data_IF_461072987070
#
_entry.id   IF_461072987070
#
_cell.length_a   1.000
_cell.length_b   1.000
_cell.length_c   1.000
_cell.angle_alpha   90.00
_cell.angle_beta   90.00
_cell.angle_gamma   90.00
#
_symmetry.space_group_name_H-M   'P 1'
#
loop_
_entity.id
_entity.type
_entity.pdbx_description
1 polymer ?
#
# COMPACT_ATOMS: atom_id res chain seq x y z
N UNK A 1 44.40 -25.65 33.43
CA UNK A 1 44.01 -25.95 32.17
C UNK A 1 43.16 -26.78 31.56
N UNK A 2 42.77 -27.80 31.64
CA UNK A 2 41.56 -28.96 31.23
C UNK A 2 40.07 -28.02 31.02
N UNK A 3 40.36 -27.05 32.91
CA UNK A 3 39.09 -26.23 33.04
C UNK A 3 38.66 -25.12 32.70
N UNK A 4 39.95 -24.36 31.92
CA UNK A 4 39.94 -23.15 31.78
C UNK A 4 39.77 -23.28 30.03
N UNK A 5 40.17 -24.15 29.39
CA UNK A 5 40.20 -24.71 28.36
C UNK A 5 38.38 -25.06 27.54
N UNK A 6 37.60 -25.45 29.10
CA UNK A 6 35.96 -25.63 28.71
C UNK A 6 35.29 -24.54 28.45
N UNK A 7 35.73 -23.41 29.91
CA UNK A 7 35.12 -22.01 29.98
C UNK A 7 35.41 -20.96 28.93
N UNK A 8 36.38 -21.35 28.18
CA UNK A 8 36.56 -20.71 26.75
C UNK A 8 35.88 -20.90 25.90
N UNK A 9 36.06 -21.95 25.79
CA UNK A 9 34.97 -22.64 24.41
C UNK A 9 33.20 -22.68 24.87
N UNK A 10 33.25 -22.60 25.98
CA UNK A 10 31.90 -22.38 26.22
C UNK A 10 31.11 -20.67 25.70
N UNK A 11 32.17 -19.74 26.53
CA UNK A 11 32.11 -18.57 26.06
C UNK A 11 32.26 -17.98 24.35
N UNK A 12 32.66 -18.53 24.13
CA UNK A 12 32.63 -18.52 22.58
C UNK A 12 31.23 -19.08 21.23
N UNK A 13 30.91 -20.31 22.35
CA UNK A 13 29.53 -20.73 21.83
C UNK A 13 28.44 -19.43 22.00
N UNK A 14 28.32 -18.99 22.77
CA UNK A 14 27.70 -17.92 23.44
C UNK A 14 27.77 -16.93 22.63
N UNK A 15 28.97 -16.04 22.71
CA UNK A 15 29.05 -15.38 21.80
C UNK A 15 28.43 -15.27 20.14
N UNK A 16 28.69 -16.65 19.70
CA UNK A 16 28.71 -17.17 18.27
C UNK A 16 26.50 -17.04 18.82
N UNK A 17 25.98 -17.01 19.27
CA UNK A 17 24.07 -16.82 19.16
C UNK A 17 24.03 -15.44 19.41
N UNK A 18 24.73 -14.36 19.77
CA UNK A 18 24.68 -13.06 19.65
C UNK A 18 24.57 -12.46 18.46
N UNK A 19 24.33 -12.80 17.70
CA UNK A 19 24.02 -12.39 16.34
C UNK A 19 23.07 -11.26 16.17
N UNK A 20 23.50 -9.94 16.10
CA UNK A 20 22.78 -8.76 15.71
C UNK A 20 21.18 -9.58 15.03
N UNK A 21 20.24 -9.47 15.56
CA UNK A 21 19.41 -9.52 14.62
C UNK A 21 18.99 -8.65 13.67
N UNK A 22 19.51 -8.94 12.55
CA UNK A 22 19.41 -8.01 11.86
C UNK A 22 17.67 -7.74 11.14
N UNK A 23 17.44 -7.01 11.52
CA UNK A 23 15.98 -5.97 11.36
C UNK A 23 15.93 -6.13 10.18
N UNK A 24 15.12 -7.06 9.43
CA UNK A 24 14.85 -6.25 7.91
C UNK A 24 14.00 -5.46 7.42
N UNK A 25 14.69 -4.65 6.85
CA UNK A 25 13.36 -3.41 6.79
C UNK A 25 12.65 -3.34 5.61
N UNK A 26 11.43 -2.31 6.16
CA UNK A 26 9.85 -2.80 5.41
C UNK A 26 10.63 -0.99 4.45
N UNK A 27 10.30 -1.24 3.28
CA UNK A 27 10.90 -0.09 2.86
C UNK A 27 9.66 0.70 2.32
N UNK A 28 9.66 1.88 2.73
CA UNK A 28 8.03 2.21 2.57
C UNK A 28 8.60 3.03 1.43
N UNK A 29 7.40 3.47 0.23
CA UNK A 29 7.72 4.50 -0.80
C UNK A 29 6.23 5.43 -0.62
N UNK A 30 6.38 6.91 -0.65
CA UNK A 30 5.40 7.46 -0.59
C UNK A 30 4.81 8.36 -2.26
N UNK A 31 3.62 7.68 -2.20
CA UNK A 31 2.93 7.81 -3.70
C UNK A 31 1.94 9.31 -4.21
N UNK A 32 2.88 10.11 -3.55
CA UNK A 32 1.99 11.98 -3.54
C UNK A 32 1.72 12.01 -4.96
N UNK A 33 1.04 12.82 -4.78
CA UNK A 33 0.69 14.11 -6.36
C UNK A 33 1.75 14.53 -7.26
N UNK A 34 2.52 15.41 -6.32
CA UNK A 34 3.50 16.00 -6.73
C UNK A 34 5.25 15.71 -6.25
N UNK A 35 6.07 15.62 -7.58
CA UNK A 35 7.14 14.98 -6.89
C UNK A 35 8.03 15.88 -6.01
N UNK A 36 8.61 15.28 -5.06
CA UNK A 36 9.88 16.21 -4.04
C UNK A 36 9.11 16.41 -3.12
N UNK A 37 7.66 16.98 -3.08
CA UNK A 37 6.62 17.05 -1.97
C UNK A 37 6.40 16.35 -1.30
N UNK A 38 5.55 16.91 -0.07
CA UNK A 38 4.23 16.29 0.85
C UNK A 38 3.51 17.17 0.63
N UNK A 39 2.17 16.29 -0.26
CA UNK A 39 1.18 17.89 -0.50
C UNK A 39 0.09 17.26 0.92
N UNK A 40 -0.66 18.31 0.91
CA UNK A 40 -1.95 18.07 1.83
C UNK A 40 -2.81 16.83 1.21
N UNK A 41 -2.56 16.32 0.15
CA UNK A 41 -3.99 15.64 -0.40
C UNK A 41 -2.81 14.43 -0.18
N UNK A 42 -1.35 13.79 0.06
CA UNK A 42 -0.96 13.02 -0.10
C UNK A 42 -1.18 12.04 1.25
N UNK A 43 -2.04 11.15 1.11
CA UNK A 43 -2.06 9.50 1.91
C UNK A 43 -1.59 7.99 1.03
N UNK A 44 -1.57 7.99 -0.13
CA UNK A 44 -0.82 7.08 -0.93
C UNK A 44 0.44 6.51 0.29
N UNK A 45 0.93 5.63 0.51
CA UNK A 45 2.21 5.09 0.58
C UNK A 45 2.13 3.31 0.31
N UNK A 46 3.61 2.60 -0.02
CA UNK A 46 3.75 1.47 -0.50
C UNK A 46 4.58 0.96 0.31
N UNK A 47 4.05 -0.25 1.30
CA UNK A 47 5.24 -0.65 2.41
C UNK A 47 5.40 -2.25 1.47
N UNK A 48 6.63 -2.29 1.24
CA UNK A 48 7.42 -3.15 1.32
C UNK A 48 8.47 -3.94 1.90
N UNK A 49 7.59 -5.63 2.40
CA UNK A 49 7.71 -6.20 3.12
C UNK A 49 9.12 -6.88 2.43
N UNK A 50 10.35 -7.60 3.31
CA UNK A 50 11.43 -8.25 2.64
C UNK A 50 11.07 -9.47 2.32
N UNK A 51 10.24 -9.91 2.30
CA UNK A 51 9.81 -11.30 1.42
C UNK A 51 8.78 -10.61 0.06
N UNK A 52 8.73 -9.55 -0.07
CA UNK A 52 8.39 -9.00 -1.59
C UNK A 52 6.60 -8.74 -1.34
N UNK A 53 6.23 -8.92 -0.10
CA UNK A 53 4.75 -8.28 -0.27
C UNK A 53 4.61 -6.50 -0.05
N UNK A 54 3.94 -6.20 -0.99
CA UNK A 54 3.60 -4.72 -1.15
C UNK A 54 1.91 -4.59 -0.23
N UNK A 55 2.04 -3.68 0.25
CA UNK A 55 0.86 -3.10 0.98
C UNK A 55 0.48 -1.48 0.90
N UNK A 56 -0.19 -1.38 -0.16
CA UNK A 56 -0.68 0.36 -0.71
C UNK A 56 -1.49 0.43 0.89
N UNK A 57 -1.40 1.18 0.94
CA UNK A 57 -2.32 2.26 2.27
C UNK A 57 -2.86 3.69 1.68
N UNK A 58 -4.64 3.81 1.95
CA UNK A 58 -5.24 4.88 1.19
C UNK A 58 -4.76 5.41 0.11
N UNK A 59 -4.98 4.72 -0.82
CA UNK A 59 -4.33 5.24 -2.67
C UNK A 59 -5.30 6.64 -3.05
N UNK A 60 -6.04 7.16 -2.22
CA UNK A 60 -6.76 8.43 -1.82
C UNK A 60 -6.66 9.57 -3.85
N UNK A 61 -6.54 10.57 -3.64
CA UNK A 61 -6.69 11.25 -5.18
C UNK A 61 -5.49 11.06 -5.85
N UNK A 62 -4.08 10.70 -4.94
CA UNK A 62 -2.85 10.99 -5.61
C UNK A 62 -1.96 9.97 -6.81
N UNK A 63 -3.18 8.83 -6.37
CA UNK A 63 -2.55 7.43 -7.34
C UNK A 63 -3.30 7.55 -8.58
N UNK A 64 -2.88 7.47 -9.53
CA UNK A 64 -2.86 8.16 -11.13
C UNK A 64 -3.97 6.62 -11.53
N UNK A 65 -4.79 6.13 -10.94
CA UNK A 65 -6.04 4.86 -11.43
C UNK A 65 -4.84 3.51 -11.11
N UNK A 66 -5.92 2.61 -11.76
CA UNK A 66 -5.66 1.02 -11.63
C UNK A 66 -3.64 1.04 -12.03
N UNK A 67 -3.77 2.12 -13.51
CA UNK A 67 -3.14 1.54 -14.51
C UNK A 67 -1.24 2.62 -14.10
N UNK A 68 -1.69 3.22 -13.00
CA UNK A 68 -0.30 3.73 -12.42
C UNK A 68 0.90 3.10 -12.50
N UNK A 69 1.57 3.66 -12.97
CA UNK A 69 3.47 2.61 -13.15
C UNK A 69 4.09 2.64 -12.06
N UNK A 70 4.06 3.62 -10.74
CA UNK A 70 4.17 3.22 -9.64
C UNK A 70 3.56 2.21 -8.95
N UNK A 71 2.18 1.65 -9.15
CA UNK A 71 1.84 0.88 -8.27
C UNK A 71 2.69 -0.59 -8.74
N UNK A 72 3.20 -0.92 -9.75
CA UNK A 72 3.61 -2.46 -10.01
C UNK A 72 2.44 -3.71 -9.45
N UNK A 73 3.22 -4.78 -8.59
CA UNK A 73 2.35 -5.32 -7.66
C UNK A 73 1.51 -5.19 -6.63
N UNK A 74 0.65 -5.08 -5.98
CA UNK A 74 -0.11 -4.46 -4.87
C UNK A 74 -0.24 -6.61 -4.07
N UNK A 75 -0.10 -6.65 -2.95
CA UNK A 75 -1.09 -7.64 -2.58
C UNK A 75 -2.15 -7.05 -1.85
N UNK A 76 -1.93 -6.47 -0.87
CA UNK A 76 -2.91 -5.52 -0.06
C UNK A 76 -3.40 -4.13 -0.58
N UNK A 77 -4.46 -3.99 0.15
CA UNK A 77 -4.28 -2.56 -0.12
C UNK A 77 -5.39 -2.15 1.37
N UNK A 78 -4.25 -1.42 2.09
CA UNK A 78 -5.09 -0.73 3.34
C UNK A 78 -5.66 0.12 3.39
N UNK A 79 -6.93 0.28 3.88
CA UNK A 79 -7.49 1.47 3.48
C UNK A 79 -7.82 1.55 4.97
N UNK A 80 -7.61 3.11 5.62
CA UNK A 80 -7.76 3.53 7.12
C UNK A 80 -9.17 3.57 7.46
N UNK A 81 -10.07 4.63 6.63
CA UNK A 81 -11.12 5.18 6.77
C UNK A 81 -12.23 5.40 5.07
N UNK A 82 -13.46 6.21 5.45
CA UNK A 82 -14.27 5.98 4.72
C UNK A 82 -13.88 7.69 3.70
N UNK A 83 -13.56 8.19 3.93
CA UNK A 83 -13.14 9.77 3.15
C UNK A 83 -12.85 9.59 1.87
N UNK A 84 -13.16 10.53 0.87
CA UNK A 84 -12.57 10.25 -0.11
C UNK A 84 -11.45 10.37 -0.56
N UNK A 85 -10.94 11.31 0.15
CA UNK A 85 -9.15 11.32 0.34
C UNK A 85 -8.26 9.92 0.52
N UNK A 86 -9.05 9.02 1.30
CA UNK A 86 -8.04 7.71 1.80
C UNK A 86 -8.90 6.64 0.84
N UNK A 87 -10.09 6.52 0.78
CA UNK A 87 -10.57 5.36 -0.23
C UNK A 87 -10.51 6.05 -1.91
N UNK A 88 -10.40 6.74 -2.06
CA UNK A 88 -10.41 7.74 -3.75
C UNK A 88 -11.79 6.87 -4.02
N UNK A 89 -12.49 8.73 -4.00
CA UNK A 89 -13.66 9.46 -4.67
C UNK A 89 -13.62 9.65 -6.27
N UNK A 90 -12.08 10.03 -6.10
CA UNK A 90 -11.23 10.83 -7.83
C UNK A 90 -10.11 10.81 -7.56
N UNK A 91 -8.97 11.19 -8.64
CA UNK A 91 -7.88 10.96 -8.73
C UNK A 91 -7.08 11.76 -10.17
N UNK A 92 -5.69 11.85 -10.18
CA UNK A 92 -5.40 12.73 -10.84
C UNK A 92 -4.80 11.95 -12.30
N UNK A 93 -5.00 12.46 -13.28
CA UNK A 93 -4.86 11.79 -14.45
C UNK A 93 -3.72 11.13 -14.82
N UNK A 94 -2.97 11.96 -14.54
CA UNK A 94 -1.04 11.29 -14.06
C UNK A 94 -0.07 11.58 -12.80
N UNK A 95 0.39 11.09 -12.56
CA UNK A 95 1.90 11.62 -11.47
C UNK A 95 2.03 12.81 -11.95
N UNK A 96 2.35 13.93 -11.09
CA UNK A 96 2.70 15.60 -11.12
C UNK A 96 1.37 16.04 -12.29
N UNK A 97 0.30 16.04 -12.21
CA UNK A 97 -0.89 16.63 -12.81
C UNK A 97 -1.39 17.28 -11.52
N UNK A 98 -1.28 18.87 -11.80
CA UNK A 98 -1.76 20.00 -10.62
C UNK A 98 -0.44 20.77 -9.90
N UNK A 99 -0.92 21.33 -8.70
CA UNK A 99 0.08 21.65 -7.65
C UNK A 99 -0.33 20.96 -6.41
N UNK A 100 0.59 21.18 -5.31
CA UNK A 100 0.05 20.84 -3.70
C UNK A 100 -1.18 21.59 -3.64
N UNK A 101 -1.20 23.02 -3.98
CA UNK A 101 -2.73 24.03 -3.79
C UNK A 101 -3.24 23.45 -4.70
N UNK A 102 -3.78 23.22 -5.79
CA UNK A 102 -4.35 22.81 -6.76
C UNK A 102 -4.12 21.16 -7.41
N UNK A 103 -3.90 20.07 -6.75
CA UNK A 103 -3.45 19.31 -6.86
C UNK A 103 -4.84 18.61 -8.76
N UNK A 104 -4.44 17.66 -9.70
CA UNK A 104 -5.56 17.24 -10.05
C UNK A 104 -6.56 15.87 -9.91
N UNK A 105 -7.55 16.63 -9.87
CA UNK A 105 -8.24 15.14 -8.97
C UNK A 105 -9.61 14.96 -10.29
N UNK A 106 -9.42 15.02 -11.45
CA UNK A 106 -10.34 15.70 -12.27
C UNK A 106 -10.86 13.72 -13.28
N UNK A 107 -10.55 13.00 -12.70
CA UNK A 107 -10.98 11.49 -12.96
C UNK A 107 -11.67 11.10 -11.71
N UNK A 108 -12.96 10.53 -12.21
CA UNK A 108 -13.92 10.11 -11.09
C UNK A 108 -13.08 9.08 -10.98
N UNK A 109 -13.82 8.10 -9.87
CA UNK A 109 -13.79 6.82 -9.37
C UNK A 109 -15.09 6.63 -9.14
N UNK A 110 -15.86 7.09 -8.69
CA UNK A 110 -17.20 6.48 -7.91
C UNK A 110 -18.03 6.17 -9.36
N UNK A 111 -18.86 5.23 -9.63
CA UNK A 111 -19.17 4.77 -7.67
C UNK A 111 -18.18 3.46 -7.33
N UNK A 112 -17.48 3.28 -7.75
CA UNK A 112 -16.59 1.87 -7.02
C UNK A 112 -15.25 2.32 -6.37
N UNK A 113 -15.22 3.26 -6.00
CA UNK A 113 -13.87 4.10 -5.31
C UNK A 113 -12.33 3.42 -5.98
N UNK A 114 -11.53 4.48 -5.93
CA UNK A 114 -9.83 4.13 -6.41
C UNK A 114 -9.45 2.85 -5.88
N UNK A 115 -9.89 2.68 -4.53
CA UNK A 115 -9.51 1.23 -3.61
C UNK A 115 -9.70 -0.16 -4.29
N UNK A 116 -11.30 0.37 -4.67
CA UNK A 116 -11.84 -1.01 -5.49
C UNK A 116 -11.02 -1.28 -6.70
N UNK A 117 -11.19 -0.05 -8.05
CA UNK A 117 -10.18 -0.02 -9.17
C UNK A 117 -8.76 -0.95 -9.25
N UNK A 118 -8.29 -0.39 -7.81
CA UNK A 118 -7.15 -0.92 -7.68
C UNK A 118 -7.11 -2.33 -7.77
N UNK A 119 -7.77 -2.73 -6.70
CA UNK A 119 -8.10 -4.07 -6.04
C UNK A 119 -8.31 -5.06 -7.13
N UNK A 120 -9.63 -4.61 -8.14
CA UNK A 120 -9.32 -5.41 -9.68
C UNK A 120 -8.27 -5.71 -10.37
N UNK A 121 -7.76 -4.56 -10.43
CA UNK A 121 -6.82 -4.99 -11.52
C UNK A 121 -5.49 -5.48 -11.01
N UNK A 122 -5.59 -5.08 -9.96
CA UNK A 122 -3.85 -5.91 -9.09
C UNK A 122 -4.33 -7.28 -8.27
N UNK A 123 -5.62 -7.67 -8.36
CA UNK A 123 -6.08 -8.81 -7.53
C UNK A 123 -5.97 -9.39 -6.17
N UNK A 124 -5.71 -7.62 -5.67
CA UNK A 124 -5.41 -7.41 -4.22
C UNK A 124 -6.29 -7.99 -3.79
N UNK A 125 -5.91 -7.82 -2.09
CA UNK A 125 -6.97 -7.78 -1.27
C UNK A 125 -7.45 -6.58 -0.30
N UNK A 126 -8.52 -6.27 -0.34
CA UNK A 126 -8.48 -4.99 0.49
C UNK A 126 -9.14 -5.37 2.14
N UNK A 127 -8.24 -4.71 3.15
CA UNK A 127 -7.81 -4.92 4.58
C UNK A 127 -8.24 -3.67 4.79
N UNK A 128 -9.36 -3.57 5.96
CA UNK A 128 -10.05 -2.48 6.45
C UNK A 128 -10.61 -3.15 8.51
N UNK A 129 -10.70 -2.00 9.10
CA UNK A 129 -11.40 -2.39 10.18
C UNK A 129 -13.05 -2.21 9.89
N UNK A 130 -13.86 -2.86 11.07
CA UNK A 130 -14.79 -2.35 11.52
C UNK A 130 -16.40 -3.00 10.35
N UNK A 131 -17.02 -1.80 10.09
CA UNK A 131 -18.28 -2.33 9.33
C UNK A 131 -17.60 -1.60 7.33
N UNK A 132 -16.32 -1.33 7.58
CA UNK A 132 -16.05 -1.44 5.82
C UNK A 132 -15.58 -2.39 5.18
N UNK A 133 -15.52 -4.01 5.85
CA UNK A 133 -15.43 -4.90 4.48
C UNK A 133 -17.00 -5.41 3.97
N UNK A 134 -17.86 -5.02 4.34
CA UNK A 134 -19.35 -5.52 3.58
C UNK A 134 -19.67 -4.33 3.00
N UNK A 135 -19.30 -3.42 3.38
CA UNK A 135 -19.30 -2.59 2.07
C UNK A 135 -18.63 -2.72 0.89
N UNK A 136 -17.07 -2.75 0.82
CA UNK A 136 -16.29 -2.80 -0.10
C UNK A 136 -16.26 -4.24 -1.06
N UNK A 137 -17.57 -5.33 -0.02
CA UNK A 137 -17.62 -6.63 -0.59
C UNK A 137 -18.49 -5.92 -1.33
N UNK A 138 -19.54 -5.48 -1.09
CA UNK A 138 -20.86 -4.98 -2.01
C UNK A 138 -20.52 -4.24 -3.71
N UNK A 139 -18.99 -2.99 -3.37
CA UNK A 139 -18.74 -2.47 -4.55
C UNK A 139 -17.97 -3.40 -5.19
N UNK A 140 -17.06 -4.33 -4.61
CA UNK A 140 -16.16 -5.60 -5.39
C UNK A 140 -17.91 -6.19 -6.25
N UNK A 141 -18.51 -6.67 -5.88
CA UNK A 141 -19.52 -7.51 -6.10
C UNK A 141 -19.91 -6.94 -7.63
N UNK A 142 -20.19 -5.72 -7.70
CA UNK A 142 -20.79 -4.75 -8.17
C UNK A 142 -20.43 -4.21 -9.78
N UNK A 143 -18.93 -3.87 -8.89
CA UNK A 143 -17.83 -3.67 -10.21
C UNK A 143 -17.63 -5.21 -11.20
N UNK A 144 -17.52 -5.86 -10.58
CA UNK A 144 -17.43 -7.31 -11.13
C UNK A 144 -18.49 -8.15 -11.94
N UNK A 145 -19.52 -7.55 -11.37
CA UNK A 145 -20.85 -8.24 -12.38
C UNK A 145 -20.65 -7.10 -13.87
N UNK A 146 -20.36 -5.53 -13.51
CA UNK A 146 -20.74 -4.52 -14.66
C UNK A 146 -19.49 -5.28 -15.32
N UNK A 147 -18.44 -5.27 -15.12
CA UNK A 147 -17.33 -5.79 -16.07
C UNK A 147 -17.48 -6.85 -16.81
N UNK A 148 -18.38 -8.47 -16.11
CA UNK A 148 -19.17 -9.05 -17.05
C UNK A 148 -19.80 -9.37 -18.09
N UNK A 149 -20.81 -8.31 -17.64
CA UNK A 149 -21.26 -7.60 -19.22
C UNK A 149 -21.07 -6.90 -20.24
N UNK A 150 -20.20 -6.11 -19.83
CA UNK A 150 -18.54 -5.75 -20.97
C UNK A 150 -18.11 -6.71 -22.05
N UNK A 151 -18.36 -7.92 -21.40
CA UNK A 151 -17.65 -9.00 -21.85
C UNK A 151 -18.52 -9.94 -22.41
#
# INVERSE_FOLDING_TARGET
>A
MKRLNRLAAIGAALAALALPAVAQNVKVTPLGGIDGEFCPQDRALVFEDPNGTRVLYDPGRTVAGPSDPRLGKIDIILVSHMHGDHLGNAHNKAPNSGTCEAPDMSVSSMPNSLAVEIALAKKSKIVTGSEMPPFFAAKLISTINVANWQT
#
